data_IF_433730806645
#
_entry.id   IF_433730806645
#
_cell.length_a   1.000
_cell.length_b   1.000
_cell.length_c   1.000
_cell.angle_alpha   90.00
_cell.angle_beta   90.00
_cell.angle_gamma   90.00
#
_symmetry.space_group_name_H-M   'P 1'
#
loop_
_entity.id
_entity.type
_entity.pdbx_description
1 polymer ?
#
# COMPACT_ATOMS: atom_id res chain seq x y z
N UNK A 1 27.85 -6.83 -27.40
CA UNK A 1 27.41 -7.43 -26.01
C UNK A 1 26.03 -7.45 -25.93
N UNK A 2 25.47 -9.26 -25.56
CA UNK A 2 24.07 -9.60 -25.40
C UNK A 2 23.65 -9.03 -24.10
N UNK A 3 22.83 -8.12 -24.39
CA UNK A 3 22.53 -7.49 -23.28
C UNK A 3 20.55 -8.58 -22.62
N UNK A 4 21.02 -9.58 -21.59
CA UNK A 4 20.09 -11.08 -21.22
C UNK A 4 18.62 -9.92 -21.27
N UNK A 5 18.02 -10.72 -21.75
CA UNK A 5 16.40 -10.27 -21.63
C UNK A 5 15.86 -9.47 -20.36
N UNK A 6 16.36 -10.31 -19.09
CA UNK A 6 16.28 -10.01 -17.82
C UNK A 6 17.04 -8.60 -17.21
N UNK A 7 18.05 -7.96 -18.32
CA UNK A 7 18.71 -7.20 -18.13
C UNK A 7 17.92 -5.86 -18.36
N UNK A 8 17.01 -6.09 -19.42
CA UNK A 8 16.86 -4.75 -20.20
C UNK A 8 15.17 -3.77 -19.18
N UNK A 9 15.31 -3.23 -19.88
CA UNK A 9 14.59 -1.89 -19.18
C UNK A 9 13.38 -2.29 -19.22
N UNK A 10 12.65 -3.14 -20.15
CA UNK A 10 11.60 -3.41 -20.21
C UNK A 10 10.92 -4.65 -19.13
N UNK A 11 11.32 -5.73 -19.09
CA UNK A 11 11.63 -6.93 -17.85
C UNK A 11 11.50 -5.70 -16.66
N UNK A 12 12.28 -5.22 -16.21
CA UNK A 12 12.37 -4.30 -15.35
C UNK A 12 10.84 -3.57 -14.87
N UNK A 13 10.19 -2.74 -15.90
CA UNK A 13 9.10 -1.99 -15.91
C UNK A 13 8.36 -2.81 -15.60
N UNK A 14 7.79 -4.42 -16.39
CA UNK A 14 7.11 -5.59 -15.97
C UNK A 14 7.07 -6.20 -14.58
N UNK A 15 8.00 -6.22 -14.28
CA UNK A 15 8.76 -6.92 -12.88
C UNK A 15 7.88 -5.70 -11.47
N UNK A 16 7.97 -4.24 -12.18
CA UNK A 16 8.08 -3.40 -11.11
C UNK A 16 6.10 -3.41 -11.23
N UNK A 17 5.41 -3.37 -12.31
CA UNK A 17 4.14 -3.52 -12.57
C UNK A 17 3.49 -4.57 -12.00
N UNK A 18 3.57 -5.87 -11.96
CA UNK A 18 3.59 -6.81 -11.37
C UNK A 18 3.12 -6.99 -9.58
N UNK A 19 4.63 -6.36 -9.46
CA UNK A 19 4.50 -6.54 -7.91
C UNK A 19 3.83 -5.08 -7.46
N UNK A 20 3.72 -3.95 -8.05
CA UNK A 20 3.06 -2.87 -7.93
C UNK A 20 1.41 -3.33 -7.43
N UNK A 21 0.82 -4.36 -8.94
CA UNK A 21 -0.27 -5.02 -8.58
C UNK A 21 -0.95 -6.05 -7.43
N UNK A 22 -0.01 -6.59 -7.24
CA UNK A 22 0.15 -7.69 -6.28
C UNK A 22 0.44 -6.78 -4.93
N UNK A 23 1.00 -5.89 -4.98
CA UNK A 23 0.31 -5.01 -3.55
C UNK A 23 -0.53 -4.16 -3.54
N UNK A 24 -1.62 -3.74 -4.99
CA UNK A 24 -3.24 -3.59 -4.49
C UNK A 24 -3.96 -4.45 -3.82
N UNK A 25 -3.17 -5.68 -4.40
CA UNK A 25 -4.29 -6.89 -4.02
C UNK A 25 -4.32 -6.83 -2.70
N UNK A 26 -2.92 -7.16 -1.52
CA UNK A 26 -3.09 -6.89 -0.89
C UNK A 26 -3.70 -5.94 -0.22
N UNK A 27 -3.73 -4.95 -0.34
CA UNK A 27 -3.91 -3.72 0.31
C UNK A 27 -5.83 -3.56 0.47
N UNK A 28 -6.43 -4.47 -0.55
CA UNK A 28 -7.61 -4.54 -0.83
C UNK A 28 -7.86 -5.51 0.28
N UNK A 29 -7.20 -6.44 0.30
CA UNK A 29 -7.26 -7.99 1.48
C UNK A 29 -7.23 -7.45 2.83
N UNK A 30 -6.17 -6.52 2.96
CA UNK A 30 -6.24 -5.57 4.34
C UNK A 30 -6.82 -4.65 4.47
N UNK A 31 -7.62 -4.19 4.22
CA UNK A 31 -8.37 -3.28 4.25
C UNK A 31 -10.03 -4.08 4.82
N UNK A 32 -10.27 -4.90 3.36
CA UNK A 32 -10.97 -6.31 3.81
C UNK A 32 -11.31 -6.30 5.55
N UNK A 33 -10.31 -6.78 6.03
CA UNK A 33 -9.92 -7.35 7.42
C UNK A 33 -10.20 -6.08 8.49
N UNK A 34 -9.64 -4.99 7.93
CA UNK A 34 -9.79 -3.39 8.87
C UNK A 34 -11.11 -3.52 8.90
N UNK A 35 -12.19 -3.65 7.92
CA UNK A 35 -13.19 -2.96 8.16
C UNK A 35 -13.91 -4.24 9.55
N UNK A 36 -13.30 -4.81 9.99
CA UNK A 36 -13.79 -5.32 11.84
C UNK A 36 -13.88 -4.74 12.50
N UNK A 37 -12.63 -3.29 12.64
CA UNK A 37 -12.21 -2.46 13.66
C UNK A 37 -13.85 -1.53 13.27
N UNK A 38 -14.62 -1.29 12.43
CA UNK A 38 -15.89 -0.61 12.54
C UNK A 38 -16.91 -1.39 13.68
N UNK A 39 -16.99 -2.48 14.58
CA UNK A 39 -17.24 -3.52 15.31
C UNK A 39 -17.47 -3.01 16.39
N UNK A 40 -18.08 -2.79 17.45
CA UNK A 40 -18.06 -2.30 19.17
C UNK A 40 -17.63 -3.60 19.53
N UNK A 41 -18.23 -4.88 18.55
CA UNK A 41 -17.55 -6.02 19.64
C UNK A 41 -15.98 -6.32 19.03
N UNK A 42 -15.17 -6.68 20.24
CA UNK A 42 -13.93 -6.57 19.67
C UNK A 42 -13.87 -7.64 19.59
N UNK A 43 -14.20 -8.64 19.15
CA UNK A 43 -13.84 -10.43 19.30
C UNK A 43 -13.85 -10.52 17.70
N UNK A 44 -14.68 -9.69 16.70
CA UNK A 44 -14.35 -10.30 15.65
C UNK A 44 -12.78 -9.66 14.63
N UNK A 45 -12.24 -8.80 15.35
CA UNK A 45 -11.46 -8.24 14.62
C UNK A 45 -10.36 -9.07 15.78
N UNK A 46 -10.11 -9.70 16.45
CA UNK A 46 -9.08 -10.18 17.33
C UNK A 46 -9.12 -11.58 17.18
N UNK A 47 -10.41 -12.17 16.65
CA UNK A 47 -10.42 -13.58 16.32
C UNK A 47 -10.16 -13.81 14.90
N UNK A 48 -10.25 -12.69 13.94
CA UNK A 48 -9.62 -12.43 12.31
C UNK A 48 -7.86 -12.27 12.51
N UNK A 49 -7.47 -11.71 13.83
CA UNK A 49 -5.88 -11.35 13.83
C UNK A 49 -5.19 -12.77 14.43
N UNK A 50 -6.14 -13.31 15.17
CA UNK A 50 -5.48 -14.79 15.72
C UNK A 50 -5.85 -15.78 14.91
N UNK A 51 -6.89 -15.78 14.25
CA UNK A 51 -6.77 -16.72 12.70
C UNK A 51 -5.97 -16.91 11.88
N UNK A 52 -5.25 -15.71 11.57
CA UNK A 52 -4.36 -15.15 10.68
C UNK A 52 -3.02 -15.65 11.19
N UNK A 53 -2.74 -15.61 12.55
CA UNK A 53 -1.81 -16.00 13.21
C UNK A 53 -1.55 -17.39 13.66
N UNK A 54 -2.54 -18.17 13.32
CA UNK A 54 -2.90 -20.04 13.57
C UNK A 54 -2.39 -20.18 12.10
N UNK A 55 -2.20 -19.55 10.93
CA UNK A 55 -1.36 -20.44 10.05
C UNK A 55 0.49 -20.16 9.95
N UNK A 56 0.90 -19.85 11.31
CA UNK A 56 2.35 -19.77 11.51
C UNK A 56 3.08 -19.81 10.64
N UNK A 57 3.80 -20.62 9.89
CA UNK A 57 5.10 -20.47 8.91
C UNK A 57 4.56 -20.08 7.64
N UNK A 58 3.34 -20.63 7.11
CA UNK A 58 2.44 -19.70 6.15
C UNK A 58 2.31 -18.21 6.30
N UNK A 59 2.17 -17.81 7.12
CA UNK A 59 2.01 -16.28 7.43
C UNK A 59 3.67 -15.51 7.20
N UNK A 60 4.36 -16.34 8.10
CA UNK A 60 5.79 -15.90 7.82
C UNK A 60 6.22 -15.78 6.29
N UNK A 61 5.94 -16.93 5.45
CA UNK A 61 6.19 -16.85 4.12
C UNK A 61 5.67 -15.62 3.39
N UNK A 62 4.42 -15.61 3.67
CA UNK A 62 3.34 -14.48 2.93
C UNK A 62 4.00 -12.87 3.56
N UNK A 63 4.50 -12.70 4.65
CA UNK A 63 5.20 -11.51 5.21
C UNK A 63 6.25 -11.22 4.68
N UNK A 64 7.27 -11.88 4.43
CA UNK A 64 8.29 -12.47 3.59
C UNK A 64 8.32 -11.88 2.12
N UNK A 65 7.48 -12.36 1.70
CA UNK A 65 6.69 -11.95 0.36
C UNK A 65 6.32 -10.98 0.09
N UNK A 66 5.94 -10.32 1.05
CA UNK A 66 5.48 -8.69 1.00
C UNK A 66 6.38 -7.97 1.23
N UNK A 67 7.84 -8.36 1.84
CA UNK A 67 8.68 -7.45 2.29
C UNK A 67 9.41 -7.37 0.67
N UNK A 68 9.70 -8.67 -0.21
CA UNK A 68 9.95 -8.43 -1.16
C UNK A 68 9.45 -8.35 -2.34
N UNK A 69 8.42 -8.08 -2.51
CA UNK A 69 7.46 -7.18 -3.41
C UNK A 69 7.83 -6.17 -3.31
N UNK A 70 7.74 -5.16 -2.06
CA UNK A 70 7.36 -3.58 -1.61
C UNK A 70 9.59 -3.54 -2.05
N UNK A 71 9.74 -4.49 -1.52
CA UNK A 71 12.09 -3.68 -1.88
C UNK A 71 11.88 -3.92 -3.57
N UNK A 72 11.10 -4.68 -3.85
CA UNK A 72 11.68 -4.94 -5.99
C UNK A 72 11.08 -4.08 -6.37
N UNK A 73 9.47 -3.46 -5.62
CA UNK A 73 9.16 -2.56 -6.46
C UNK A 73 9.74 -0.92 -5.80
N UNK A 74 10.35 -0.63 -5.04
CA UNK A 74 10.59 0.42 -4.35
C UNK A 74 11.97 0.62 -4.67
N UNK A 75 12.76 -0.10 -4.76
CA UNK A 75 14.16 -0.50 -5.47
C UNK A 75 13.87 0.22 -7.37
N UNK A 76 13.29 -0.48 -7.69
CA UNK A 76 13.12 -0.30 -8.89
C UNK A 76 12.53 0.82 -9.36
N UNK A 77 11.18 1.38 -8.72
CA UNK A 77 11.00 2.69 -8.59
C UNK A 77 11.53 3.56 -8.45
N UNK A 78 12.66 3.66 -7.56
CA UNK A 78 13.84 5.10 -7.46
C UNK A 78 14.79 5.08 -8.12
N UNK A 79 15.37 3.43 -8.64
CA UNK A 79 16.32 3.21 -9.90
C UNK A 79 15.84 4.26 -11.41
N UNK A 80 14.72 3.85 -11.48
CA UNK A 80 14.17 4.18 -13.07
C UNK A 80 14.05 5.91 -12.42
N UNK A 81 13.35 6.22 -11.43
CA UNK A 81 13.11 8.03 -11.27
C UNK A 81 14.65 8.55 -11.19
N UNK A 82 15.56 8.05 -10.85
CA UNK A 82 16.61 8.46 -10.76
C UNK A 82 17.75 8.86 -12.17
N UNK A 83 17.20 7.57 -12.79
CA UNK A 83 17.89 7.36 -14.60
C UNK A 83 16.87 8.10 -15.43
N UNK A 84 15.86 8.65 -14.76
CA UNK A 84 15.18 9.57 -15.71
C UNK A 84 15.63 10.97 -15.64
N UNK A 85 16.23 11.09 -14.01
CA UNK A 85 16.92 12.27 -13.56
C UNK A 85 17.78 12.73 -14.25
N UNK A 86 18.49 11.74 -14.55
CA UNK A 86 20.53 12.15 -14.86
C UNK A 86 20.30 11.56 -16.86
N UNK A 87 19.18 11.39 -17.35
CA UNK A 87 18.83 11.23 -18.96
C UNK A 87 18.27 12.23 -19.59
N UNK A 88 17.87 13.72 -18.36
CA UNK A 88 17.62 14.85 -18.76
C UNK A 88 18.73 15.75 -20.01
N UNK A 89 18.46 16.10 -20.92
CA UNK A 89 19.77 17.17 -21.36
C UNK A 89 19.08 18.43 -20.94
N UNK A 90 20.13 19.31 -20.83
CA UNK A 90 20.07 20.59 -20.12
C UNK A 90 19.39 21.79 -20.98
N UNK A 91 17.97 22.08 -19.94
CA UNK A 91 16.86 22.93 -20.42
C UNK A 91 15.97 22.77 -21.52
N UNK A 92 15.45 21.89 -22.67
CA UNK A 92 14.51 22.29 -23.41
C UNK A 92 14.01 20.70 -23.70
N UNK A 93 13.39 19.26 -22.59
CA UNK A 93 13.10 18.58 -23.35
C UNK A 93 11.79 18.43 -22.28
N UNK A 94 11.11 18.79 -23.44
CA UNK A 94 9.31 19.40 -23.55
C UNK A 94 8.53 17.87 -22.55
N UNK A 95 7.88 17.60 -21.83
CA UNK A 95 7.42 16.72 -21.03
C UNK A 95 6.57 16.13 -21.69
N UNK A 96 6.53 15.98 -23.00
CA UNK A 96 5.85 14.75 -23.81
C UNK A 96 6.10 13.34 -23.32
N UNK A 97 5.12 12.76 -22.44
CA UNK A 97 5.13 11.28 -22.16
C UNK A 97 4.60 10.91 -23.40
N UNK A 98 5.35 9.98 -24.09
CA UNK A 98 5.13 8.86 -24.95
C UNK A 98 4.00 8.61 -25.26
N UNK A 99 2.35 8.93 -24.51
CA UNK A 99 1.13 9.07 -24.80
C UNK A 99 0.15 10.40 -24.68
N UNK A 100 0.74 11.59 -24.91
CA UNK A 100 0.49 12.85 -24.50
C UNK A 100 0.60 13.20 -23.23
N UNK A 101 0.03 14.27 -22.83
CA UNK A 101 0.41 15.10 -21.46
C UNK A 101 -0.39 14.00 -20.51
N UNK A 102 0.72 13.88 -19.53
CA UNK A 102 0.34 13.41 -18.29
C UNK A 102 -0.76 13.70 -17.45
N UNK A 103 -1.74 13.44 -17.56
CA UNK A 103 -3.54 13.54 -17.02
C UNK A 103 -3.07 14.39 -15.46
N UNK A 104 -2.25 14.39 -15.00
CA UNK A 104 -1.89 14.57 -13.28
C UNK A 104 -0.23 14.91 -13.24
N UNK A 105 -0.22 16.41 -13.64
CA UNK A 105 0.78 16.67 -13.32
C UNK A 105 1.53 16.51 -11.82
N UNK A 106 1.19 16.51 -10.84
CA UNK A 106 1.74 16.23 -9.71
C UNK A 106 1.60 14.87 -9.04
N UNK A 107 0.79 13.82 -9.76
CA UNK A 107 0.77 12.44 -9.10
C UNK A 107 1.82 11.69 -10.06
N UNK A 108 1.96 12.13 -11.25
CA UNK A 108 2.61 11.29 -12.24
C UNK A 108 4.52 11.48 -12.18
N UNK A 109 4.61 12.88 -11.38
CA UNK A 109 6.31 13.63 -11.48
C UNK A 109 6.61 13.29 -10.15
N UNK A 110 5.69 12.99 -9.29
CA UNK A 110 6.22 13.22 -8.04
C UNK A 110 6.09 11.48 -7.22
N UNK A 111 5.58 10.56 -8.26
CA UNK A 111 6.16 8.80 -7.84
C UNK A 111 6.81 8.58 -6.89
N UNK A 112 7.87 8.73 -7.20
CA UNK A 112 9.54 8.72 -6.03
C UNK A 112 9.22 9.50 -5.04
N UNK A 113 8.70 10.30 -4.66
CA UNK A 113 8.29 11.05 -3.22
C UNK A 113 7.07 10.59 -2.11
N UNK A 114 6.19 10.24 -3.33
CA UNK A 114 4.76 9.60 -2.75
C UNK A 114 5.45 7.72 -2.31
N UNK A 115 5.83 7.23 -2.88
CA UNK A 115 6.44 5.96 -2.85
C UNK A 115 7.73 5.72 -1.40
N UNK A 116 8.39 6.98 -1.52
CA UNK A 116 9.45 7.10 -0.67
C UNK A 116 8.34 7.63 1.26
N UNK A 117 7.67 8.09 0.98
CA UNK A 117 6.72 8.77 1.79
C UNK A 117 6.30 7.60 2.34
N UNK A 118 5.68 6.35 1.53
CA UNK A 118 4.82 5.59 1.95
C UNK A 118 5.55 4.70 2.40
N UNK A 119 6.94 4.29 2.15
CA UNK A 119 7.97 3.49 2.27
C UNK A 119 8.04 3.83 4.30
N UNK A 120 8.40 4.96 4.33
CA UNK A 120 8.39 5.99 5.58
C UNK A 120 7.44 5.00 6.96
N UNK A 121 6.43 5.44 6.19
CA UNK A 121 5.23 5.13 6.81
C UNK A 121 4.70 3.89 7.11
N UNK A 122 5.17 2.94 6.32
CA UNK A 122 4.86 1.74 5.96
C UNK A 122 5.91 0.92 7.40
N UNK A 123 7.46 1.43 7.27
CA UNK A 123 8.17 0.77 8.71
C UNK A 123 7.01 1.54 10.21
N UNK A 124 6.84 2.67 10.21
CA UNK A 124 6.28 3.02 11.38
C UNK A 124 5.07 2.08 11.27
N UNK A 125 4.03 1.67 10.64
CA UNK A 125 2.76 1.47 10.47
C UNK A 125 2.88 -0.38 10.78
N UNK A 126 4.31 -0.91 10.41
CA UNK A 126 4.33 -2.64 10.60
C UNK A 126 4.89 -2.03 12.47
N UNK A 127 5.99 -1.23 12.47
CA UNK A 127 6.47 -0.95 14.15
C UNK A 127 4.88 -0.97 14.72
N UNK A 128 4.65 -0.12 14.99
CA UNK A 128 2.92 0.09 15.84
C UNK A 128 2.33 -1.24 15.62
N UNK A 129 1.89 -1.89 14.25
CA UNK A 129 0.76 -2.89 14.37
C UNK A 129 1.51 -4.31 14.96
N UNK A 130 2.73 -4.93 14.13
CA UNK A 130 3.13 -6.30 14.34
C UNK A 130 3.85 -6.40 15.19
N UNK A 131 4.93 -4.94 15.82
CA UNK A 131 5.50 -5.04 16.53
C UNK A 131 5.35 -4.61 18.01
N UNK A 132 4.29 -3.77 17.95
CA UNK A 132 3.55 -3.36 19.25
C UNK A 132 3.46 -3.81 20.78
N UNK A 133 2.93 -3.63 21.32
CA UNK A 133 2.43 -4.45 22.48
C UNK A 133 1.54 -5.49 22.73
N UNK A 134 2.40 -6.44 22.94
CA UNK A 134 1.89 -8.43 22.64
C UNK A 134 0.62 -8.62 23.97
N UNK A 135 0.49 -10.03 24.23
CA UNK A 135 0.44 -10.29 25.53
C UNK A 135 1.08 -10.28 26.30
N UNK A 136 2.73 -10.23 26.20
CA UNK A 136 3.38 -10.19 27.47
C UNK A 136 3.35 -8.55 27.46
N UNK A 137 3.23 -8.02 27.29
CA UNK A 137 2.54 -6.33 27.40
C UNK A 137 1.03 -6.46 28.04
N UNK A 138 0.37 -6.98 28.96
CA UNK A 138 -0.97 -7.01 29.25
C UNK A 138 -1.97 -6.58 27.77
N UNK A 139 -1.48 -6.85 26.75
CA UNK A 139 -2.74 -6.74 25.60
C UNK A 139 -2.85 -8.15 25.35
N UNK A 140 -4.19 -8.72 26.31
CA UNK A 140 -4.57 -10.26 26.07
C UNK A 140 -5.79 -9.99 26.15
N UNK A 141 -6.46 -10.85 25.77
CA UNK A 141 -8.25 -11.15 25.66
C UNK A 141 -8.47 -12.70 24.83
N UNK A 142 -9.65 -12.77 25.96
CA UNK A 142 -9.86 -14.48 25.21
C UNK A 142 -11.30 -14.59 24.32
N UNK A 143 -10.65 -15.29 23.16
CA UNK A 143 -11.82 -15.70 22.65
C UNK A 143 -12.82 -16.38 22.87
N UNK A 144 -13.49 -16.74 21.86
CA UNK A 144 -14.69 -17.86 22.00
C UNK A 144 -13.91 -19.51 22.53
N UNK A 145 -14.36 -19.89 23.30
CA UNK A 145 -14.34 -21.26 23.70
C UNK A 145 -12.32 -21.49 24.51
N UNK A 146 -12.01 -20.12 25.51
CA UNK A 146 -11.29 -20.40 26.15
C UNK A 146 -9.63 -20.01 25.96
N UNK A 147 -9.84 -19.30 24.52
CA UNK A 147 -8.65 -19.16 23.33
C UNK A 147 -7.84 -17.59 24.18
N UNK A 148 -6.71 -17.96 24.83
CA UNK A 148 -6.23 -16.75 24.99
C UNK A 148 -5.81 -16.22 23.19
N UNK A 149 -5.79 -14.75 23.13
CA UNK A 149 -5.45 -13.65 22.02
C UNK A 149 -4.43 -12.66 22.44
N UNK A 150 -4.11 -11.77 21.33
CA UNK A 150 -3.38 -10.95 21.52
C UNK A 150 -4.63 -9.85 21.79
N UNK A 151 -4.91 -8.84 22.53
CA UNK A 151 -6.07 -7.93 22.31
C UNK A 151 -5.42 -6.76 21.16
N UNK A 152 -5.34 -7.18 20.19
CA UNK A 152 -4.84 -6.11 18.85
C UNK A 152 -6.11 -4.87 18.45
N UNK A 153 -7.19 -4.98 19.00
CA UNK A 153 -8.50 -4.62 18.63
C UNK A 153 -8.24 -3.04 19.80
N UNK A 154 -8.34 -3.53 20.57
CA UNK A 154 -7.84 -2.45 22.25
C UNK A 154 -6.72 -1.58 21.57
N UNK A 155 -5.35 -2.51 21.33
CA UNK A 155 -4.29 -1.28 21.08
C UNK A 155 -4.33 -0.30 19.70
N UNK A 156 -5.00 -0.80 18.68
CA UNK A 156 -5.70 -0.06 17.65
C UNK A 156 -6.31 1.03 18.32
N UNK A 157 -7.30 0.81 19.00
CA UNK A 157 -7.89 1.82 18.67
C UNK A 157 -7.44 3.06 20.13
N UNK A 158 -6.69 2.30 21.32
CA UNK A 158 -5.81 3.10 22.11
C UNK A 158 -4.94 4.03 21.00
N UNK A 159 -3.93 3.24 19.99
CA UNK A 159 -3.56 4.30 18.92
C UNK A 159 -3.77 5.53 18.65
N UNK A 160 -4.69 5.41 18.05
CA UNK A 160 -5.86 5.96 17.34
C UNK A 160 -6.64 6.83 17.89
N UNK A 161 -6.74 7.07 19.38
CA UNK A 161 -7.17 8.32 20.13
C UNK A 161 -6.02 9.20 19.91
N UNK A 162 -4.65 8.54 19.66
CA UNK A 162 -3.85 9.93 19.86
C UNK A 162 -3.58 11.07 18.86
N UNK A 163 -4.43 12.42 18.77
CA UNK A 163 -4.65 13.48 17.98
C UNK A 163 -3.12 13.21 16.64
N UNK A 164 -2.19 12.91 16.83
CA UNK A 164 -0.77 12.67 16.06
C UNK A 164 -1.24 11.12 15.36
N UNK A 165 -1.43 11.01 15.87
CA UNK A 165 -1.16 9.26 15.17
C UNK A 165 -2.22 9.41 13.68
N UNK A 166 -3.65 9.56 14.36
CA UNK A 166 -4.93 10.16 13.53
C UNK A 166 -4.00 11.48 12.28
N UNK A 167 -3.32 12.33 12.37
CA UNK A 167 -2.65 13.12 11.46
C UNK A 167 -2.16 12.26 10.90
N UNK A 168 -0.65 11.93 11.53
CA UNK A 168 0.40 11.48 10.41
C UNK A 168 -0.53 10.03 9.46
N UNK A 169 -0.97 8.81 9.93
CA UNK A 169 -1.86 8.08 8.97
C UNK A 169 -2.85 8.72 7.94
N UNK A 170 -3.67 9.57 8.43
CA UNK A 170 -4.13 10.25 7.09
C UNK A 170 -3.72 10.91 6.00
N UNK A 171 -2.54 11.92 6.51
CA UNK A 171 -1.49 12.49 5.55
C UNK A 171 -0.98 11.50 4.70
N UNK A 172 -0.13 10.13 5.24
CA UNK A 172 0.31 8.90 4.83
C UNK A 172 -0.92 8.04 3.63
N UNK A 173 -1.88 8.33 4.41
CA UNK A 173 -3.06 7.45 2.97
C UNK A 173 -3.55 8.85 2.12
N UNK A 174 -3.68 9.73 2.23
CA UNK A 174 -3.32 10.98 0.83
C UNK A 174 -2.71 10.64 -0.12
N UNK A 175 -1.32 10.65 0.62
CA UNK A 175 -0.34 10.10 -0.38
C UNK A 175 -0.14 8.79 -1.01
N UNK A 176 -0.86 7.87 -0.35
CA UNK A 176 -1.22 5.94 -0.85
C UNK A 176 -2.77 6.52 -1.88
N UNK A 177 -3.83 7.26 -1.73
CA UNK A 177 -4.29 7.19 -3.05
C UNK A 177 -3.84 7.59 -4.00
N UNK A 178 -2.80 9.47 -3.61
CA UNK A 178 -2.30 9.67 -4.97
C UNK A 178 -1.44 8.49 -5.82
N UNK A 179 -0.59 7.68 -4.65
CA UNK A 179 0.38 6.65 -5.21
C UNK A 179 -0.76 5.81 -6.29
N UNK A 180 -1.40 5.22 -6.06
CA UNK A 180 -2.56 4.30 -6.08
C UNK A 180 -2.78 4.58 -7.48
N UNK A 181 -3.42 5.91 -7.44
CA UNK A 181 -4.17 6.00 -8.53
C UNK A 181 -3.33 6.66 -9.85
N UNK A 182 -2.25 6.74 -9.75
CA UNK A 182 -1.13 6.57 -10.78
C UNK A 182 -0.33 5.24 -11.26
N UNK A 183 0.02 4.81 -10.24
CA UNK A 183 0.34 2.94 -9.93
C UNK A 183 -0.85 2.31 -10.27
N UNK A 184 -1.37 2.02 -10.22
CA UNK A 184 -2.58 0.71 -11.25
C UNK A 184 -2.58 1.19 -12.61
N UNK A 185 -2.91 2.45 -12.91
CA UNK A 185 -2.95 2.96 -14.09
C UNK A 185 -2.17 2.69 -15.25
N UNK A 186 -0.67 3.09 -14.70
CA UNK A 186 0.96 2.51 -15.54
C UNK A 186 1.04 1.32 -15.34
N UNK A 187 0.63 0.30 -13.88
CA UNK A 187 0.90 -1.01 -13.96
C UNK A 187 0.46 -1.38 -15.13
N UNK A 188 -1.36 -1.34 -15.08
CA UNK A 188 -1.67 -2.00 -16.65
C UNK A 188 -1.12 -1.49 -17.93
N UNK A 189 -1.09 -0.62 -18.02
CA UNK A 189 -0.42 0.21 -19.46
C UNK A 189 1.05 -0.88 -19.72
N UNK A 190 1.89 -1.39 -18.90
CA UNK A 190 2.99 -1.56 -18.72
C UNK A 190 3.20 -3.19 -18.77
N UNK A 191 1.72 -3.83 -18.21
CA UNK A 191 1.25 -5.33 -18.63
C UNK A 191 0.70 -5.58 -20.21
N UNK A 192 0.80 -4.07 -20.59
CA UNK A 192 -0.41 -4.56 -22.37
C UNK A 192 -1.81 -4.17 -21.99
N UNK A 193 -2.25 -4.64 -21.03
CA UNK A 193 -3.75 -4.43 -20.70
C UNK A 193 -4.49 -3.22 -21.07
N UNK A 194 -3.85 -2.04 -21.41
CA UNK A 194 -4.61 -1.03 -22.21
C UNK A 194 -4.77 -0.88 -23.72
N UNK A 195 -5.44 -1.21 -24.26
CA UNK A 195 -6.28 -0.73 -25.57
C UNK A 195 -6.64 0.59 -26.22
N UNK A 196 -6.55 0.72 -26.92
CA UNK A 196 -7.60 1.89 -27.45
C UNK A 196 -9.40 1.95 -27.13
N UNK A 197 -9.58 0.39 -26.78
CA UNK A 197 -11.18 0.72 -26.65
C UNK A 197 -11.58 0.63 -25.54
N UNK A 198 -10.29 0.06 -24.38
CA UNK A 198 -10.53 -0.10 -22.78
C UNK A 198 -9.66 0.83 -22.09
N UNK A 199 -8.78 1.53 -23.01
CA UNK A 199 -8.18 2.52 -22.11
C UNK A 199 -8.65 3.51 -21.02
N UNK A 200 -9.88 4.45 -21.03
CA UNK A 200 -10.75 4.92 -20.38
C UNK A 200 -11.12 4.87 -19.75
N UNK A 201 -11.64 3.05 -19.89
CA UNK A 201 -12.33 2.42 -18.87
C UNK A 201 -11.68 2.14 -17.76
N UNK A 202 -10.70 1.58 -18.02
CA UNK A 202 -9.41 1.03 -17.07
C UNK A 202 -8.91 2.30 -16.39
N UNK A 203 -8.86 3.40 -16.74
CA UNK A 203 -8.03 4.76 -16.37
C UNK A 203 -9.66 4.88 -15.27
N UNK A 204 -10.71 5.18 -15.54
CA UNK A 204 -11.83 5.22 -14.54
C UNK A 204 -11.71 4.43 -13.28
N UNK A 205 -11.52 3.18 -13.63
CA UNK A 205 -12.31 1.88 -12.98
C UNK A 205 -10.54 1.90 -11.79
N UNK A 206 -9.84 2.25 -11.96
CA UNK A 206 -8.49 2.50 -11.45
C UNK A 206 -8.00 3.39 -10.69
N UNK A 207 -9.00 4.64 -11.30
CA UNK A 207 -9.09 5.94 -9.82
C UNK A 207 -10.17 5.85 -9.28
N UNK A 208 -10.77 5.01 -9.36
CA UNK A 208 -11.96 4.46 -8.43
C UNK A 208 -11.51 3.81 -7.35
N UNK A 209 -10.84 2.68 -7.67
CA UNK A 209 -10.20 1.95 -6.72
C UNK A 209 -9.06 2.89 -5.57
N UNK A 210 -8.29 3.04 -6.62
CA UNK A 210 -7.22 4.16 -5.75
C UNK A 210 -8.12 5.22 -4.64
N UNK A 211 -9.57 5.73 -4.79
CA UNK A 211 -10.58 6.51 -4.53
C UNK A 211 -10.75 5.20 -3.11
N UNK A 212 -11.32 4.65 -3.22
CA UNK A 212 -12.04 3.70 -2.39
C UNK A 212 -11.01 3.14 -1.21
N UNK A 213 -9.65 2.95 -1.86
CA UNK A 213 -8.78 2.18 -1.05
C UNK A 213 -8.46 3.09 0.07
N UNK A 214 -8.25 4.73 -0.65
CA UNK A 214 -7.43 5.69 0.63
C UNK A 214 -8.81 6.15 1.63
N UNK A 215 -9.94 6.13 0.92
CA UNK A 215 -11.25 6.54 1.93
C UNK A 215 -11.38 5.85 2.66
N UNK A 216 -11.60 4.32 2.36
CA UNK A 216 -11.28 3.25 3.31
C UNK A 216 -10.59 3.25 4.66
N UNK A 217 -9.36 3.06 4.46
CA UNK A 217 -8.07 2.72 5.59
C UNK A 217 -8.06 4.62 5.90
N UNK A 218 -8.49 6.29 5.67
CA UNK A 218 -8.57 6.88 6.01
C UNK A 218 -9.91 7.11 6.87
N UNK A 219 -11.12 6.56 6.93
CA UNK A 219 -11.95 6.58 7.24
C UNK A 219 -11.85 5.88 8.33
N UNK A 220 -10.90 4.43 9.05
CA UNK A 220 -11.05 3.86 10.55
C UNK A 220 -10.15 5.07 11.65
N UNK A 221 -9.41 5.38 11.34
CA UNK A 221 -8.44 6.20 12.53
C UNK A 221 -9.85 7.77 12.56
N UNK A 222 -10.50 8.03 11.93
CA UNK A 222 -11.29 9.17 11.73
C UNK A 222 -12.23 8.49 12.41
N UNK A 223 -13.01 7.18 12.12
CA UNK A 223 -14.11 6.69 12.83
C UNK A 223 -13.72 6.50 14.28
N UNK A 224 -12.44 5.89 14.45
CA UNK A 224 -11.84 5.43 15.93
C UNK A 224 -12.05 6.75 16.95
N UNK A 225 -10.82 7.71 16.25
CA UNK A 225 -11.05 9.17 16.91
C UNK A 225 -12.44 9.71 17.48
N UNK A 226 -13.21 9.83 16.57
CA UNK A 226 -14.62 10.54 16.47
C UNK A 226 -15.83 9.95 17.57
N UNK A 227 -15.79 8.73 17.31
CA UNK A 227 -17.08 7.93 17.67
C UNK A 227 -16.55 6.25 18.71
N UNK A 228 -15.31 6.02 18.54
CA UNK A 228 -15.19 4.64 19.21
C UNK A 228 -14.12 5.26 20.25
#
# INVERSE_FOLDING_TARGET
MKTSFLSSSVAKKFGMALTGLLLVGFLVMHLSGNLLLYSSDPTFFNAYAEKLASFGYLLYAAEVGLVAFVLFHAVTGIRLALLRKSAKPAKYAVNQSKGGASKWGFAANNMAITGTILLVFLILHVKHFKFGPGIADGYVTELSGGTQARDLYRYVNEEFKEPKEVILYTAALIFLGFHLRHGVWSGLQSLGLTKQTNSKALYVVGGLLALLLAVGFISIPAYIYFFH
#
